data_IF_305267624128
#
_entry.id   IF_305267624128
#
_cell.length_a   1.000
_cell.length_b   1.000
_cell.length_c   1.000
_cell.angle_alpha   90.00
_cell.angle_beta   90.00
_cell.angle_gamma   90.00
#
_symmetry.space_group_name_H-M   'P 1'
#
loop_
_entity.id
_entity.type
_entity.pdbx_description
1 polymer ?
#
# COMPACT_ATOMS: atom_id res chain seq x y z
N UNK A 1 -3.46 -19.40 23.43
CA UNK A 1 -3.36 -18.51 22.64
C UNK A 1 -2.02 -18.64 21.41
N UNK A 2 -1.03 -19.17 22.14
CA UNK A 2 0.34 -19.54 21.36
C UNK A 2 -0.15 -20.97 20.05
N UNK A 3 -0.60 -21.85 21.05
CA UNK A 3 -0.89 -23.17 19.70
C UNK A 3 -2.09 -22.41 18.63
N UNK A 4 -3.03 -21.48 18.73
CA UNK A 4 -3.95 -21.15 17.61
C UNK A 4 -3.05 -20.23 16.50
N UNK A 5 -1.88 -19.51 16.90
CA UNK A 5 -1.06 -18.68 16.04
C UNK A 5 0.03 -19.51 15.68
N UNK A 6 0.73 -20.53 15.96
CA UNK A 6 1.35 -21.73 15.67
C UNK A 6 0.91 -22.54 14.44
N UNK A 7 -0.81 -22.73 15.03
CA UNK A 7 -1.29 -23.90 13.94
C UNK A 7 -1.45 -22.75 12.56
N UNK A 8 -1.66 -21.58 12.97
CA UNK A 8 -2.53 -20.78 11.49
C UNK A 8 -0.92 -20.81 10.91
N UNK A 9 -0.06 -19.87 11.43
CA UNK A 9 1.14 -19.92 10.73
C UNK A 9 1.35 -21.16 9.94
N UNK A 10 1.45 -22.33 10.73
CA UNK A 10 1.48 -23.79 9.92
C UNK A 10 1.09 -24.47 8.84
N UNK A 11 -0.63 -23.56 9.21
CA UNK A 11 -1.06 -23.98 8.16
C UNK A 11 -1.40 -23.15 6.95
N UNK A 12 -1.07 -22.07 7.21
CA UNK A 12 -0.80 -20.88 6.00
C UNK A 12 0.37 -21.48 4.87
N UNK A 13 -0.15 -21.54 4.00
CA UNK A 13 0.90 -21.58 2.93
C UNK A 13 1.47 -20.67 2.55
N UNK A 14 1.39 -18.87 2.36
CA UNK A 14 1.72 -17.59 2.09
C UNK A 14 1.03 -16.86 3.08
N UNK A 15 2.31 -15.96 3.42
CA UNK A 15 1.30 -15.21 4.41
C UNK A 15 1.92 -13.32 4.13
N UNK A 16 1.45 -12.64 4.39
CA UNK A 16 1.62 -11.42 4.62
C UNK A 16 1.15 -10.50 5.68
N UNK A 17 2.84 -9.61 5.80
CA UNK A 17 2.39 -9.09 6.94
C UNK A 17 2.33 -7.85 6.88
N UNK A 18 1.44 -7.51 8.20
CA UNK A 18 1.58 -5.60 8.27
C UNK A 18 1.97 -5.09 9.44
N UNK A 19 2.76 -4.27 9.82
CA UNK A 19 3.78 -4.04 10.42
C UNK A 19 3.26 -2.37 10.73
N UNK A 20 2.79 -2.40 12.48
CA UNK A 20 1.94 -0.98 12.48
C UNK A 20 2.87 -0.71 14.13
N UNK A 21 3.30 0.72 13.83
CA UNK A 21 4.18 1.70 15.45
C UNK A 21 3.32 2.55 15.49
N UNK A 22 2.60 2.49 17.01
CA UNK A 22 1.73 3.93 17.30
C UNK A 22 2.21 3.96 18.53
N UNK A 23 1.96 5.57 19.14
CA UNK A 23 2.32 6.04 20.50
C UNK A 23 1.07 6.13 21.06
N UNK A 24 0.63 5.62 22.52
CA UNK A 24 -0.55 6.15 23.04
C UNK A 24 -0.71 7.45 23.79
N UNK A 25 -1.53 7.72 24.55
CA UNK A 25 -2.04 9.23 25.04
C UNK A 25 -0.88 9.79 25.88
N UNK A 26 -0.22 8.04 26.39
CA UNK A 26 0.62 8.05 28.12
C UNK A 26 2.09 8.36 27.18
N UNK A 27 2.88 8.45 25.76
CA UNK A 27 3.48 8.88 25.33
C UNK A 27 4.65 7.53 25.13
N UNK A 28 3.76 6.18 25.48
CA UNK A 28 4.45 4.47 24.98
C UNK A 28 3.87 4.17 23.75
N UNK A 29 4.98 4.14 23.12
CA UNK A 29 4.81 3.45 21.95
C UNK A 29 4.87 2.02 21.79
N UNK A 30 4.67 1.31 20.96
CA UNK A 30 3.92 -0.09 20.50
C UNK A 30 4.66 -0.25 18.97
N UNK A 31 4.45 -1.60 19.02
CA UNK A 31 5.17 -2.24 17.51
C UNK A 31 4.25 -3.50 17.67
N UNK A 32 3.47 -3.54 16.90
CA UNK A 32 2.43 -4.92 16.55
C UNK A 32 3.07 -5.42 14.88
N UNK A 33 3.53 -7.04 14.62
CA UNK A 33 3.26 -7.61 13.41
C UNK A 33 1.82 -8.51 13.42
N UNK A 34 1.00 -8.10 12.55
CA UNK A 34 -0.21 -9.12 11.96
C UNK A 34 0.13 -9.63 10.77
N UNK A 35 -0.08 -11.58 10.88
CA UNK A 35 -0.08 -11.87 9.42
C UNK A 35 -1.57 -12.06 9.08
N UNK A 36 -1.55 -12.31 7.91
CA UNK A 36 -2.22 -12.09 6.82
C UNK A 36 -2.08 -13.44 6.02
N UNK A 37 -3.27 -14.55 5.98
CA UNK A 37 -3.63 -15.20 4.64
C UNK A 37 -4.32 -15.85 4.71
N UNK A 38 -4.77 -16.28 3.15
CA UNK A 38 -6.17 -17.06 2.95
C UNK A 38 -5.89 -18.51 3.21
N UNK A 39 -6.78 -19.16 4.22
CA UNK A 39 -6.87 -20.83 4.42
C UNK A 39 -8.19 -21.21 3.72
N UNK A 40 -8.48 -22.51 3.25
CA UNK A 40 -9.68 -22.64 2.97
C UNK A 40 -10.82 -21.64 2.65
N UNK A 41 -9.99 -20.67 1.50
CA UNK A 41 -10.60 -20.22 0.74
C UNK A 41 -11.27 -18.53 2.21
N UNK A 42 -11.04 -18.80 3.17
CA UNK A 42 -11.25 -17.61 4.28
C UNK A 42 -10.14 -16.91 4.19
N UNK A 43 -10.17 -15.66 4.20
CA UNK A 43 -9.58 -14.80 4.72
C UNK A 43 -9.04 -14.59 6.47
N UNK A 44 -8.06 -14.65 6.94
CA UNK A 44 -7.31 -15.01 8.23
C UNK A 44 -6.06 -13.65 8.75
N UNK A 45 -6.68 -12.95 10.07
CA UNK A 45 -5.61 -12.45 10.34
C UNK A 45 -5.64 -12.25 11.85
N UNK A 46 -4.00 -12.40 12.60
CA UNK A 46 -4.19 -12.69 13.59
C UNK A 46 -2.86 -11.55 13.84
N UNK A 47 -2.72 -10.94 15.22
CA UNK A 47 -1.41 -10.39 16.03
C UNK A 47 -0.40 -11.49 16.17
N UNK A 48 0.76 -11.60 15.33
CA UNK A 48 1.38 -12.69 15.89
C UNK A 48 2.41 -11.68 16.86
N UNK A 49 2.67 -10.93 16.78
CA UNK A 49 3.32 -9.82 17.88
C UNK A 49 3.48 -8.37 18.24
N UNK A 50 3.07 -8.25 19.56
CA UNK A 50 2.81 -7.08 20.14
C UNK A 50 3.41 -6.83 21.50
N UNK A 51 4.54 -5.85 20.88
CA UNK A 51 5.36 -5.12 22.21
C UNK A 51 5.24 -3.85 22.26
N UNK A 52 5.61 -3.57 23.59
CA UNK A 52 5.75 -2.06 24.06
C UNK A 52 7.58 -1.46 23.47
N UNK A 53 7.43 -0.52 22.82
CA UNK A 53 8.74 0.05 22.16
C UNK A 53 9.28 0.74 23.44
N UNK A 54 10.79 0.60 24.02
CA UNK A 54 11.47 1.79 24.35
C UNK A 54 12.24 2.27 24.01
N UNK A 55 12.69 3.75 24.57
CA UNK A 55 13.75 4.35 24.33
C UNK A 55 13.25 4.89 22.21
N UNK A 56 14.80 4.96 21.85
CA UNK A 56 14.24 5.13 19.98
C UNK A 56 14.06 4.56 19.62
N UNK A 57 13.04 4.99 18.52
CA UNK A 57 12.72 3.67 17.88
C UNK A 57 13.80 3.83 16.53
N UNK A 58 14.70 3.04 16.40
CA UNK A 58 15.49 2.88 15.44
C UNK A 58 15.44 1.60 14.58
N UNK A 59 16.08 1.70 13.06
CA UNK A 59 15.14 0.62 12.33
C UNK A 59 15.84 -0.67 12.71
N UNK A 60 17.06 -0.44 13.14
CA UNK A 60 17.87 -2.07 13.96
C UNK A 60 16.71 -2.87 15.23
N UNK A 61 15.88 -1.77 15.89
CA UNK A 61 15.23 -2.93 16.43
C UNK A 61 13.89 -3.37 16.08
N UNK A 62 13.68 -2.74 15.26
CA UNK A 62 12.32 -2.94 14.59
C UNK A 62 12.16 -4.14 13.93
N UNK A 63 13.96 -4.52 13.04
CA UNK A 63 14.15 -5.79 12.13
C UNK A 63 14.27 -6.53 13.49
N UNK A 64 14.74 -6.50 14.60
CA UNK A 64 14.64 -7.50 15.52
C UNK A 64 14.07 -7.97 15.85
N UNK A 65 12.93 -7.45 16.08
CA UNK A 65 11.91 -7.83 16.91
C UNK A 65 11.12 -8.74 15.57
N UNK A 66 10.92 -8.24 14.14
CA UNK A 66 10.58 -8.44 13.03
C UNK A 66 10.92 -10.15 12.88
N UNK A 67 12.69 -10.52 12.82
CA UNK A 67 13.69 -11.59 13.31
C UNK A 67 13.06 -12.53 14.05
N UNK A 68 12.90 -11.94 15.31
CA UNK A 68 12.14 -13.05 16.32
C UNK A 68 10.93 -13.17 16.23
N UNK A 69 10.08 -12.74 16.08
CA UNK A 69 8.68 -13.01 15.20
C UNK A 69 8.66 -14.09 14.22
N UNK A 70 9.16 -13.86 13.33
CA UNK A 70 9.74 -14.83 12.40
C UNK A 70 10.01 -16.12 12.40
N UNK A 71 11.28 -16.44 12.80
CA UNK A 71 11.97 -17.21 14.09
C UNK A 71 10.82 -18.32 14.73
N UNK A 72 10.42 -17.25 15.50
CA UNK A 72 9.15 -18.13 16.50
C UNK A 72 8.17 -18.54 15.85
N UNK A 73 7.49 -18.14 14.71
CA UNK A 73 6.38 -18.99 14.01
C UNK A 73 7.33 -19.67 12.57
N UNK A 74 8.51 -19.44 12.35
CA UNK A 74 8.56 -20.29 11.28
C UNK A 74 8.53 -19.97 9.68
N UNK A 75 7.89 -19.19 9.28
CA UNK A 75 7.03 -18.36 8.84
C UNK A 75 8.34 -17.70 7.70
N UNK A 76 9.69 -17.76 7.41
CA UNK A 76 10.54 -17.05 6.68
C UNK A 76 10.27 -17.38 5.39
N UNK A 77 10.04 -18.40 5.08
CA UNK A 77 9.85 -19.33 3.71
C UNK A 77 8.11 -18.94 3.17
N UNK A 78 7.63 -18.64 3.96
CA UNK A 78 6.04 -18.34 3.43
C UNK A 78 5.72 -16.62 3.41
N UNK A 79 6.73 -15.84 3.57
CA UNK A 79 6.44 -14.65 3.47
C UNK A 79 6.30 -14.02 1.58
N UNK A 80 5.12 -13.28 1.77
CA UNK A 80 5.08 -12.87 0.13
C UNK A 80 5.53 -11.05 0.59
N UNK A 81 4.90 -10.18 1.86
CA UNK A 81 4.83 -8.69 1.44
C UNK A 81 4.65 -8.38 2.47
N UNK A 82 5.46 -7.29 3.10
CA UNK A 82 5.13 -6.60 4.06
C UNK A 82 4.55 -5.23 3.79
N UNK A 83 3.49 -4.79 4.82
CA UNK A 83 3.33 -3.35 4.31
C UNK A 83 3.71 -2.86 5.39
N UNK A 84 3.87 -1.42 5.64
CA UNK A 84 4.58 -0.60 6.71
C UNK A 84 4.21 0.86 6.37
N UNK A 85 4.00 1.38 7.45
CA UNK A 85 3.98 3.31 7.11
C UNK A 85 5.13 3.24 6.16
N UNK A 86 4.68 4.69 5.68
CA UNK A 86 5.87 5.34 5.00
C UNK A 86 6.75 6.03 6.02
N UNK A 87 6.87 5.93 7.28
CA UNK A 87 7.96 6.67 8.09
C UNK A 87 9.21 6.39 7.90
N UNK A 88 10.27 7.61 8.14
CA UNK A 88 11.60 6.96 7.67
C UNK A 88 12.41 5.59 8.20
N UNK A 89 11.87 5.65 9.60
CA UNK A 89 12.45 4.48 10.23
C UNK A 89 11.70 3.40 9.87
N UNK A 90 10.73 2.89 9.34
CA UNK A 90 9.90 1.77 8.29
C UNK A 90 10.61 1.68 7.18
N UNK A 91 10.73 2.78 6.34
CA UNK A 91 10.94 2.59 5.48
C UNK A 91 13.10 1.90 5.25
N UNK A 92 13.64 2.54 6.27
CA UNK A 92 15.42 2.03 6.37
C UNK A 92 15.08 0.73 7.00
N UNK A 93 14.09 0.23 7.81
CA UNK A 93 14.17 -1.19 8.13
C UNK A 93 14.13 -2.10 7.11
N UNK A 94 13.23 -1.84 6.26
CA UNK A 94 12.40 -3.01 5.48
C UNK A 94 12.71 -2.33 3.90
N UNK A 95 13.51 -1.34 3.70
CA UNK A 95 13.53 -0.99 2.13
C UNK A 95 14.70 -2.04 1.59
N UNK A 96 15.45 -2.61 2.11
CA UNK A 96 16.39 -3.98 1.79
C UNK A 96 16.13 -4.77 2.41
N UNK A 97 15.38 -5.72 3.19
CA UNK A 97 15.15 -6.78 3.41
C UNK A 97 15.13 -8.15 2.20
N UNK A 98 16.77 -8.34 2.14
CA UNK A 98 16.97 -9.86 1.63
C UNK A 98 15.78 -10.73 2.53
N UNK A 99 14.98 -11.69 1.69
CA UNK A 99 14.69 -12.81 1.80
C UNK A 99 15.63 -13.60 2.30
N UNK A 100 15.52 -14.41 3.97
CA UNK A 100 16.49 -15.23 4.65
C UNK A 100 16.39 -16.84 3.42
N UNK A 101 17.28 -16.89 3.01
CA UNK A 101 17.21 -18.13 2.02
C UNK A 101 17.35 -18.17 0.66
N UNK A 102 17.84 -16.50 0.15
CA UNK A 102 17.99 -16.23 -0.86
C UNK A 102 19.33 -15.29 -0.74
N UNK A 103 19.93 -15.23 0.34
CA UNK A 103 21.52 -14.82 0.47
C UNK A 103 22.57 -15.54 -1.18
N UNK A 104 22.01 -17.04 -1.21
CA UNK A 104 23.12 -17.45 -2.12
C UNK A 104 22.47 -17.35 -3.84
N UNK A 105 21.52 -16.75 -4.09
CA UNK A 105 21.11 -16.07 -5.41
C UNK A 105 21.50 -14.68 -5.90
N UNK A 106 22.11 -13.69 -5.05
CA UNK A 106 23.08 -12.79 -4.76
C UNK A 106 24.68 -13.00 -4.42
N UNK A 107 24.94 -14.46 -4.31
CA UNK A 107 26.16 -14.68 -4.64
C UNK A 107 26.75 -15.29 -5.69
N UNK A 108 26.70 -14.31 -7.21
CA UNK A 108 27.18 -14.34 -8.12
C UNK A 108 28.81 -13.99 -8.04
N UNK A 109 30.35 -14.89 -8.29
CA UNK A 109 31.19 -14.61 -8.07
C UNK A 109 31.86 -13.30 -8.71
N UNK A 110 31.59 -12.34 -8.29
CA UNK A 110 32.46 -11.14 -7.61
C UNK A 110 33.01 -10.70 -6.12
N UNK A 111 33.55 -11.65 -5.85
CA UNK A 111 34.67 -11.61 -4.96
C UNK A 111 35.81 -10.90 -5.38
N UNK A 112 36.31 -9.59 -5.70
CA UNK A 112 37.81 -9.20 -6.23
C UNK A 112 38.93 -9.86 -4.52
N UNK A 113 39.13 -11.11 -4.92
CA UNK A 113 39.99 -11.50 -3.92
C UNK A 113 41.48 -10.55 -4.18
N UNK A 114 41.82 -10.20 -3.00
CA UNK A 114 42.87 -9.19 -2.55
C UNK A 114 44.42 -9.38 -3.83
N UNK A 115 44.97 -8.40 -4.00
CA UNK A 115 46.34 -8.60 -4.29
C UNK A 115 46.92 -8.33 -5.37
N UNK A 116 47.09 -7.35 -5.89
CA UNK A 116 48.83 -6.73 -6.55
C UNK A 116 49.41 -7.08 -7.54
N UNK A 117 49.76 -5.63 -8.70
CA UNK A 117 50.82 -5.18 -9.25
C UNK A 117 50.85 -6.24 -10.29
N UNK A 118 50.95 -5.40 -11.75
CA UNK A 118 51.65 -5.28 -12.59
C UNK A 118 51.36 -5.59 -14.03
N UNK A 119 51.99 -4.76 -15.19
CA UNK A 119 52.10 -4.76 -16.55
C UNK A 119 51.24 -5.79 -17.51
N UNK A 120 50.74 -4.57 -18.47
CA UNK A 120 50.86 -5.43 -20.30
C UNK A 120 50.97 -6.18 -20.76
N UNK A 121 50.62 -5.92 -21.53
CA UNK A 121 50.64 -6.69 -23.50
C UNK A 121 49.72 -8.25 -24.09
N UNK A 122 49.18 -7.49 -24.98
CA UNK A 122 48.59 -8.30 -25.91
C UNK A 122 49.19 -9.79 -26.35
N UNK A 123 47.81 -10.05 -26.84
CA UNK A 123 48.16 -11.36 -27.66
C UNK A 123 46.95 -12.36 -27.75
N UNK A 124 46.49 -12.40 -29.61
CA UNK A 124 45.98 -13.31 -30.07
C UNK A 124 45.88 -14.68 -29.98
N UNK A 125 44.85 -15.52 -29.84
CA UNK A 125 45.06 -17.18 -30.25
C UNK A 125 43.61 -17.49 -30.08
N UNK A 126 43.20 -18.07 -30.89
CA UNK A 126 41.63 -18.96 -31.48
C UNK A 126 41.85 -20.51 -30.84
N UNK A 127 40.81 -20.34 -30.41
CA UNK A 127 40.47 -22.21 -30.52
C UNK A 127 38.77 -22.30 -30.42
N UNK A 128 38.59 -22.71 -31.62
CA UNK A 128 37.18 -23.43 -32.10
C UNK A 128 35.87 -23.24 -31.54
N UNK A 129 34.98 -23.11 -32.49
CA UNK A 129 33.80 -23.08 -32.42
C UNK A 129 33.23 -24.74 -32.16
N UNK A 130 32.34 -24.96 -30.95
CA UNK A 130 31.43 -26.12 -31.05
C UNK A 130 30.26 -25.77 -30.19
N UNK A 131 30.17 -24.84 -29.23
CA UNK A 131 28.93 -24.68 -28.23
C UNK A 131 28.51 -23.30 -28.14
N UNK A 132 28.30 -22.84 -29.23
CA UNK A 132 27.89 -22.24 -29.69
C UNK A 132 25.90 -21.72 -30.40
N UNK A 133 26.05 -23.14 -31.04
CA UNK A 133 24.52 -23.93 -31.36
C UNK A 133 23.64 -23.99 -30.73
N UNK A 134 24.24 -24.27 -29.27
CA UNK A 134 22.78 -24.68 -28.45
C UNK A 134 22.84 -23.04 -27.28
N UNK A 135 23.59 -22.19 -27.04
CA UNK A 135 23.04 -21.26 -26.19
C UNK A 135 22.48 -20.14 -27.68
N UNK A 136 22.44 -20.41 -28.52
CA UNK A 136 21.61 -19.33 -29.48
C UNK A 136 20.34 -19.69 -29.26
N UNK A 137 19.69 -20.53 -28.75
CA UNK A 137 18.47 -21.06 -28.94
C UNK A 137 18.17 -20.93 -28.00
N UNK A 138 19.04 -20.79 -26.33
CA UNK A 138 18.03 -20.66 -25.10
C UNK A 138 18.33 -19.02 -24.81
N UNK A 139 19.58 -18.37 -25.46
CA UNK A 139 19.39 -16.89 -25.23
C UNK A 139 18.39 -16.14 -26.15
N UNK A 140 17.34 -16.56 -26.90
CA UNK A 140 16.26 -16.33 -27.51
C UNK A 140 15.05 -16.47 -27.01
N UNK A 141 15.06 -17.52 -25.67
CA UNK A 141 13.69 -17.58 -24.74
C UNK A 141 14.57 -16.58 -23.16
N UNK A 142 15.66 -16.19 -23.24
CA UNK A 142 15.58 -15.71 -21.97
C UNK A 142 15.57 -13.83 -22.02
N UNK A 143 15.83 -13.45 -23.31
CA UNK A 143 15.33 -12.42 -23.69
C UNK A 143 13.56 -11.63 -23.74
N UNK A 144 12.45 -13.14 -23.33
CA UNK A 144 11.46 -12.60 -23.15
C UNK A 144 10.57 -12.84 -21.61
N UNK A 145 11.75 -12.82 -20.61
CA UNK A 145 11.00 -12.94 -19.59
C UNK A 145 11.90 -11.97 -18.85
N UNK A 146 11.72 -10.57 -19.28
CA UNK A 146 12.39 -9.94 -18.66
C UNK A 146 11.19 -9.05 -17.49
N UNK A 147 9.70 -8.92 -17.94
CA UNK A 147 8.66 -8.77 -17.28
C UNK A 147 7.83 -9.80 -16.39
N UNK A 148 8.25 -11.03 -16.38
CA UNK A 148 7.96 -11.78 -14.93
C UNK A 148 7.06 -11.23 -13.88
N UNK A 149 5.86 -11.59 -13.14
CA UNK A 149 5.50 -11.01 -12.02
C UNK A 149 6.79 -11.28 -10.92
N UNK A 150 7.64 -12.22 -10.73
CA UNK A 150 8.51 -12.78 -9.82
C UNK A 150 9.75 -12.20 -10.07
N UNK A 151 10.28 -11.72 -11.25
CA UNK A 151 11.44 -11.02 -11.99
C UNK A 151 11.27 -9.34 -11.67
N UNK A 152 9.42 -8.96 -12.04
CA UNK A 152 9.15 -7.73 -10.97
C UNK A 152 8.87 -7.57 -9.96
N UNK A 153 8.68 -8.17 -8.85
CA UNK A 153 8.59 -8.56 -7.64
C UNK A 153 10.23 -9.05 -6.93
N UNK A 154 10.86 -9.50 -7.24
CA UNK A 154 12.37 -9.12 -7.11
C UNK A 154 12.84 -8.12 -7.34
N UNK A 155 12.53 -7.42 -8.71
CA UNK A 155 13.01 -5.62 -8.82
C UNK A 155 12.41 -4.88 -7.77
N UNK A 156 11.41 -5.35 -7.24
CA UNK A 156 10.49 -4.56 -6.34
C UNK A 156 10.48 -5.39 -4.92
N UNK A 157 11.20 -4.11 -3.62
CA UNK A 157 11.08 -5.38 -2.79
C UNK A 157 9.77 -5.65 -1.97
N UNK A 158 10.18 -6.21 -1.36
CA UNK A 158 9.76 -7.05 0.05
C UNK A 158 8.25 -6.17 0.71
N UNK A 159 8.69 -4.91 0.63
CA UNK A 159 8.18 -3.71 1.06
C UNK A 159 7.45 -3.36 0.27
N UNK A 160 5.63 -3.27 0.74
CA UNK A 160 4.89 -2.24 0.42
C UNK A 160 4.84 -1.18 1.09
N UNK A 161 4.11 -0.04 0.42
CA UNK A 161 3.71 1.27 1.75
C UNK A 161 1.89 0.82 2.16
N UNK A 162 1.62 1.32 2.99
CA UNK A 162 0.92 1.57 3.50
C UNK A 162 -0.35 2.85 2.96
N UNK A 163 -1.41 2.48 1.98
CA UNK A 163 -2.36 2.93 1.57
C UNK A 163 -2.86 3.95 2.06
N UNK A 164 -3.45 3.86 3.21
CA UNK A 164 -4.17 4.65 4.11
C UNK A 164 -3.78 5.63 4.72
N UNK A 165 -2.12 5.42 4.67
CA UNK A 165 -1.05 6.63 5.14
C UNK A 165 -0.64 7.35 3.93
N UNK A 166 -0.36 6.70 2.91
CA UNK A 166 -0.25 7.51 2.12
C UNK A 166 -1.25 8.67 2.08
N UNK A 167 -2.63 8.03 1.40
CA UNK A 167 -3.73 8.82 1.44
C UNK A 167 -3.83 9.81 2.30
N UNK A 168 -3.47 9.59 3.95
CA UNK A 168 -3.66 10.49 4.82
C UNK A 168 -2.34 11.79 5.04
N UNK A 169 -1.48 11.48 3.66
CA UNK A 169 -0.64 12.38 3.35
C UNK A 169 -0.52 13.26 2.14
N UNK A 170 -1.67 12.62 1.40
CA UNK A 170 -1.66 13.50 0.12
C UNK A 170 -2.83 14.56 0.75
N UNK A 171 -3.89 14.35 1.70
CA UNK A 171 -4.74 15.27 2.40
C UNK A 171 -4.00 16.17 3.56
N UNK A 172 -3.34 16.25 3.84
CA UNK A 172 -2.21 16.83 4.74
C UNK A 172 -1.18 17.71 3.66
N UNK A 173 -0.70 16.97 2.81
CA UNK A 173 -0.12 18.25 1.96
C UNK A 173 -1.30 19.03 1.44
N UNK A 174 -2.34 18.72 0.80
CA UNK A 174 -3.41 19.86 0.28
C UNK A 174 -4.07 20.93 1.33
N UNK A 175 -4.06 20.23 2.82
CA UNK A 175 -4.40 21.29 3.84
C UNK A 175 -3.41 22.32 4.17
N UNK A 176 -2.05 22.08 3.44
CA UNK A 176 -0.80 23.16 4.15
C UNK A 176 -1.02 24.06 3.31
N UNK A 177 -1.32 23.74 1.68
CA UNK A 177 -1.97 24.84 0.69
C UNK A 177 -2.78 25.21 0.84
N UNK A 178 -4.64 24.76 1.80
CA UNK A 178 -5.68 25.64 1.89
C UNK A 178 -6.06 26.65 3.17
N UNK A 179 -5.13 27.33 2.00
CA UNK A 179 -4.89 28.88 3.25
C UNK A 179 -6.79 29.87 3.18
N UNK A 180 -6.89 29.28 1.34
CA UNK A 180 -8.98 30.11 2.04
C UNK A 180 -9.53 29.66 2.94
N UNK A 181 -9.24 28.34 2.90
CA UNK A 181 -10.66 27.59 3.77
C UNK A 181 -10.26 27.63 5.57
N UNK A 182 -8.88 27.76 5.92
CA UNK A 182 -8.55 27.70 7.29
C UNK A 182 -9.24 28.31 7.91
N UNK A 183 -9.77 29.82 7.93
CA UNK A 183 -10.51 30.72 8.97
C UNK A 183 -12.05 29.41 9.11
N UNK A 184 -12.78 28.99 7.55
CA UNK A 184 -13.91 28.55 8.16
C UNK A 184 -13.49 27.13 8.86
N UNK A 185 -12.69 26.36 8.41
CA UNK A 185 -12.24 25.06 9.65
C UNK A 185 -11.84 25.73 11.28
N UNK A 186 -11.50 26.70 11.15
CA UNK A 186 -11.44 26.79 13.05
C UNK A 186 -12.64 27.42 13.60
N UNK A 187 -13.80 27.78 12.85
CA UNK A 187 -15.31 28.52 13.26
C UNK A 187 -15.64 26.64 13.68
N UNK A 188 -15.85 26.01 12.24
CA UNK A 188 -16.59 24.78 12.51
C UNK A 188 -15.61 23.91 13.93
N UNK A 189 -14.21 24.43 14.06
CA UNK A 189 -13.55 23.21 15.14
C UNK A 189 -14.08 24.03 16.36
N UNK A 190 -14.14 25.19 16.77
CA UNK A 190 -14.85 25.92 17.68
C UNK A 190 -16.44 25.63 18.01
N UNK A 191 -17.04 25.76 16.77
CA UNK A 191 -18.57 24.99 16.43
C UNK A 191 -18.43 23.72 17.19
N UNK A 192 -17.60 22.35 16.75
CA UNK A 192 -17.32 21.19 17.36
C UNK A 192 -17.06 21.19 18.74
N UNK A 193 -16.26 21.65 19.47
CA UNK A 193 -16.15 22.03 20.66
C UNK A 193 -16.90 22.49 21.63
N UNK A 194 -17.70 23.64 21.44
CA UNK A 194 -19.01 24.22 21.65
C UNK A 194 -19.86 22.55 22.26
N UNK A 195 -20.23 21.70 21.26
CA UNK A 195 -20.84 20.91 21.14
C UNK A 195 -20.60 20.03 22.23
N UNK A 196 -19.51 19.36 22.43
CA UNK A 196 -19.06 19.14 23.99
C UNK A 196 -18.54 19.75 25.44
N UNK A 197 -18.85 21.07 25.24
CA UNK A 197 -18.49 21.78 26.42
C UNK A 197 -19.34 22.80 26.30
N UNK A 198 -20.95 23.00 25.95
CA UNK A 198 -21.30 23.94 26.42
C UNK A 198 -23.04 22.83 26.57
N UNK A 199 -23.59 22.79 27.92
CA UNK A 199 -25.17 22.26 27.73
C UNK A 199 -25.93 23.37 27.01
N UNK A 200 -25.88 24.03 27.54
CA UNK A 200 -27.16 24.72 26.69
C UNK A 200 -27.23 24.65 25.09
N UNK A 201 -25.54 24.69 24.85
CA UNK A 201 -25.55 24.81 23.38
C UNK A 201 -25.86 22.92 22.59
N UNK A 202 -25.51 21.94 23.29
CA UNK A 202 -25.80 20.82 23.38
C UNK A 202 -27.56 20.52 23.18
N UNK A 203 -27.81 20.89 24.48
CA UNK A 203 -29.25 20.73 24.74
C UNK A 203 -30.48 21.50 22.97
N UNK A 204 -30.19 22.65 22.76
CA UNK A 204 -30.36 23.23 21.58
C UNK A 204 -30.42 21.92 20.07
N UNK A 205 -29.14 21.61 19.47
CA UNK A 205 -28.63 20.60 19.20
C UNK A 205 -29.85 19.62 19.10
N UNK A 206 -29.93 18.98 19.97
CA UNK A 206 -30.64 17.85 20.21
C UNK A 206 -32.11 17.92 20.01
N UNK A 207 -32.73 19.35 20.49
CA UNK A 207 -33.83 19.48 20.08
C UNK A 207 -34.07 19.78 18.22
N UNK A 208 -33.25 19.90 18.06
CA UNK A 208 -33.37 19.68 16.31
C UNK A 208 -32.95 18.87 15.90
N UNK A 209 -32.92 17.73 16.29
CA UNK A 209 -32.11 15.86 15.76
C UNK A 209 -30.74 16.29 15.74
N UNK A 210 -30.07 17.00 16.36
CA UNK A 210 -28.53 17.17 15.26
C UNK A 210 -27.70 16.96 16.72
N UNK A 211 -26.76 16.02 15.90
CA UNK A 211 -25.72 15.57 17.16
C UNK A 211 -24.29 15.39 16.41
N UNK A 212 -23.11 16.56 16.61
CA UNK A 212 -21.66 16.55 16.38
C UNK A 212 -20.55 15.48 17.37
N UNK A 213 -20.10 14.49 15.93
CA UNK A 213 -19.38 13.86 17.01
C UNK A 213 -18.22 14.41 16.88
N UNK A 214 -17.51 13.88 18.28
CA UNK A 214 -16.04 14.24 18.48
C UNK A 214 -14.42 13.59 17.13
N UNK A 215 -14.20 14.53 16.83
CA UNK A 215 -12.92 14.62 15.69
C UNK A 215 -12.15 13.69 16.79
N UNK A 216 -11.40 13.04 16.35
CA UNK A 216 -10.01 11.75 16.79
C UNK A 216 -8.74 12.60 16.06
N UNK A 217 -8.23 13.02 16.81
CA UNK A 217 -6.79 13.45 16.29
C UNK A 217 -5.63 12.87 15.80
N UNK A 218 -6.07 11.27 15.52
CA UNK A 218 -5.36 10.57 15.00
C UNK A 218 -5.89 9.68 13.33
N UNK A 219 -6.97 10.29 13.34
CA UNK A 219 -7.78 9.76 12.40
C UNK A 219 -8.34 10.77 11.35
N UNK A 220 -7.83 11.66 10.31
CA UNK A 220 -8.02 12.21 9.56
C UNK A 220 -9.84 12.56 9.10
N UNK A 221 -10.11 10.94 8.62
CA UNK A 221 -11.12 11.05 8.30
C UNK A 221 -12.52 11.60 9.57
N UNK A 222 -12.62 11.16 10.28
CA UNK A 222 -13.38 11.70 11.48
C UNK A 222 -13.43 13.51 11.98
N UNK A 223 -12.71 13.88 11.51
CA UNK A 223 -12.57 15.58 11.52
C UNK A 223 -13.37 15.76 10.01
N UNK A 224 -13.39 15.36 8.73
CA UNK A 224 -14.11 15.51 8.08
C UNK A 224 -15.69 15.38 8.29
N UNK A 225 -16.33 14.15 8.71
CA UNK A 225 -17.44 13.72 9.14
C UNK A 225 -17.81 15.07 9.97
N UNK A 226 -17.18 15.45 10.68
CA UNK A 226 -17.09 16.57 11.75
C UNK A 226 -17.91 17.67 11.29
N UNK A 227 -17.49 18.24 10.12
CA UNK A 227 -17.73 19.16 9.58
C UNK A 227 -19.16 18.76 8.46
N UNK A 228 -18.84 17.42 7.77
CA UNK A 228 -20.43 17.22 7.59
C UNK A 228 -21.33 17.09 8.65
N UNK A 229 -21.31 16.62 9.44
CA UNK A 229 -21.86 17.03 10.52
C UNK A 229 -22.97 18.35 10.55
N UNK A 230 -21.82 19.02 10.50
CA UNK A 230 -22.16 20.79 10.97
C UNK A 230 -23.08 21.27 9.91
N UNK A 231 -22.54 20.96 8.60
CA UNK A 231 -23.19 21.25 7.47
C UNK A 231 -24.32 20.88 7.36
N UNK A 232 -24.56 19.40 7.74
CA UNK A 232 -26.20 19.13 7.58
C UNK A 232 -27.10 19.96 8.54
N UNK A 233 -26.58 20.79 9.64
CA UNK A 233 -27.41 21.28 10.59
C UNK A 233 -27.87 22.94 9.80
N UNK A 234 -29.15 23.26 9.57
CA UNK A 234 -30.25 24.25 8.95
C UNK A 234 -28.73 25.39 9.29
N UNK A 235 -28.06 26.17 7.98
CA UNK A 235 -26.97 27.57 8.67
C UNK A 235 -28.27 28.41 9.33
N UNK A 236 -29.25 29.09 9.31
CA UNK A 236 -30.50 29.77 9.86
C UNK A 236 -30.22 29.14 11.55
N UNK A 237 -30.32 28.32 11.91
CA UNK A 237 -31.09 27.69 12.92
C UNK A 237 -29.41 27.98 14.04
N UNK A 238 -28.36 27.19 13.01
CA UNK A 238 -27.18 27.14 13.74
C UNK A 238 -26.39 28.69 14.15
N UNK A 239 -26.53 29.53 13.35
CA UNK A 239 -26.51 31.05 13.61
C UNK A 239 -27.54 31.53 14.32
N UNK A 240 -28.60 31.23 14.82
CA UNK A 240 -29.50 31.78 15.48
C UNK A 240 -29.26 31.92 17.19
N UNK A 241 -28.12 29.93 17.35
CA UNK A 241 -27.89 29.40 18.43
C UNK A 241 -26.75 30.09 18.85
N UNK A 242 -25.71 30.39 17.74
CA UNK A 242 -24.71 30.93 18.34
C UNK A 242 -24.77 32.39 18.44
N UNK A 243 -25.50 33.00 18.04
CA UNK A 243 -25.69 34.84 18.56
C UNK A 243 -26.37 34.28 19.54
N UNK A 244 -27.13 33.83 20.01
CA UNK A 244 -27.87 33.75 21.21
C UNK A 244 -26.69 33.68 22.70
N UNK A 245 -26.52 32.84 21.85
CA UNK A 245 -24.78 32.37 23.26
C UNK A 245 -23.49 33.61 22.73
N UNK A 246 -23.63 34.78 22.39
CA UNK A 246 -23.07 35.83 22.08
C UNK A 246 -21.61 35.16 21.61
N UNK A 247 -21.66 34.94 20.46
CA UNK A 247 -20.50 33.75 19.88
C UNK A 247 -20.72 34.21 18.13
N UNK A 248 -21.35 34.82 17.96
CA UNK A 248 -21.45 35.63 16.53
C UNK A 248 -19.82 35.78 15.92
N UNK A 249 -18.94 35.25 16.92
CA UNK A 249 -17.70 35.35 15.74
C UNK A 249 -17.84 33.92 15.44
N UNK A 250 -18.47 32.84 15.33
CA UNK A 250 -18.50 31.65 15.18
C UNK A 250 -19.55 31.52 13.85
N UNK A 251 -20.59 32.39 13.46
CA UNK A 251 -21.33 32.49 12.71
C UNK A 251 -20.65 31.85 11.19
N UNK A 252 -21.11 30.77 10.30
CA UNK A 252 -20.77 30.60 9.06
C UNK A 252 -21.57 31.42 8.19
N UNK A 253 -21.22 32.48 7.02
CA UNK A 253 -21.22 33.28 6.68
C UNK A 253 -21.55 32.56 4.99
N UNK A 254 -22.08 32.94 3.79
CA UNK A 254 -22.74 31.97 2.38
C UNK A 254 -21.17 31.60 1.94
N UNK A 255 -20.38 32.61 2.22
CA UNK A 255 -19.13 32.23 1.71
C UNK A 255 -18.30 31.00 2.35
N UNK A 256 -18.46 30.69 3.75
CA UNK A 256 -17.88 30.21 4.61
C UNK A 256 -18.58 28.66 4.65
N UNK A 257 -20.17 28.65 3.89
CA UNK A 257 -20.38 27.38 3.89
C UNK A 257 -20.34 26.87 2.33
N UNK A 258 -20.32 27.75 1.08
CA UNK A 258 -19.79 27.18 -0.05
C UNK A 258 -18.71 26.79 0.04
N UNK A 259 -17.25 27.13 0.63
CA UNK A 259 -16.09 26.76 0.74
C UNK A 259 -15.99 25.50 1.19
N UNK A 260 -16.74 25.62 2.71
CA UNK A 260 -16.79 24.00 3.51
C UNK A 260 -17.54 22.46 2.50
N UNK A 261 -18.55 23.08 1.79
CA UNK A 261 -19.42 22.29 1.01
C UNK A 261 -18.30 21.64 -0.30
N UNK A 262 -17.49 22.47 -1.07
CA UNK A 262 -16.55 22.41 -2.04
C UNK A 262 -15.23 21.43 -1.24
N UNK A 263 -14.31 22.35 0.24
CA UNK A 263 -13.75 20.85 0.57
C UNK A 263 -14.12 19.74 1.15
N UNK A 264 -15.67 19.25 1.64
CA UNK A 264 -16.42 18.06 1.47
C UNK A 264 -16.69 17.64 0.51
N UNK A 265 -16.79 17.73 -0.15
CA UNK A 265 -16.72 17.33 -2.05
C UNK A 265 -15.48 16.76 -2.25
N UNK A 266 -14.46 17.26 -1.94
CA UNK A 266 -13.16 16.94 -1.91
C UNK A 266 -12.64 16.01 -1.43
N UNK A 267 -12.63 16.25 -0.09
CA UNK A 267 -12.20 14.99 0.82
C UNK A 267 -13.30 13.89 0.82
N UNK A 268 -14.10 13.83 0.42
CA UNK A 268 -15.47 12.73 0.74
C UNK A 268 -14.53 11.38 -0.34
N UNK A 269 -13.93 11.86 -1.28
CA UNK A 269 -13.59 11.18 -2.37
C UNK A 269 -12.27 10.04 -1.71
N UNK A 270 -11.51 11.12 -0.99
CA UNK A 270 -9.75 10.16 -0.24
C UNK A 270 -10.46 9.70 0.52
N UNK A 271 -11.93 10.05 1.60
CA UNK A 271 -12.13 9.61 3.05
C UNK A 271 -13.00 7.87 2.84
N UNK A 272 -13.93 7.90 1.48
CA UNK A 272 -14.42 6.50 1.22
C UNK A 272 -13.25 5.65 1.10
N UNK A 273 -12.32 5.67 -0.14
CA UNK A 273 -11.16 4.73 -0.18
C UNK A 273 -10.51 5.22 0.96
N UNK A 274 -9.78 5.66 1.80
CA UNK A 274 -9.21 5.63 3.10
C UNK A 274 -9.86 4.54 3.76
N UNK A 275 -11.76 4.83 3.89
CA UNK A 275 -13.06 3.64 5.54
C UNK A 275 -12.84 2.42 4.13
N UNK A 276 -12.44 2.32 2.96
CA UNK A 276 -13.14 1.17 2.17
C UNK A 276 -11.50 0.24 2.74
N UNK A 277 -10.66 0.55 2.66
CA UNK A 277 -9.08 -0.19 3.08
C UNK A 277 -8.69 -0.19 4.12
N UNK A 278 -9.69 -0.01 5.29
CA UNK A 278 -9.51 -0.24 6.35
C UNK A 278 -10.36 -1.45 7.02
N UNK A 279 -10.62 -2.25 5.92
CA UNK A 279 -11.13 -2.96 6.13
C UNK A 279 -10.28 -4.29 7.28
N UNK A 280 -11.13 -5.00 8.04
CA UNK A 280 -10.66 -6.24 8.87
C UNK A 280 -10.59 -7.28 8.70
N UNK A 281 -11.53 -7.89 7.84
CA UNK A 281 -12.00 -8.57 7.41
C UNK A 281 -12.15 -9.16 6.16
N UNK A 282 -10.92 -8.85 5.22
CA UNK A 282 -11.21 -8.80 3.35
C UNK A 282 -10.26 -8.10 3.43
N UNK A 283 -9.23 -8.85 2.35
CA UNK A 283 -8.07 -8.55 1.66
C UNK A 283 -8.52 -7.13 1.12
N UNK A 284 -7.90 -5.71 0.95
CA UNK A 284 -7.66 -4.36 0.42
C UNK A 284 -7.28 -3.93 -0.38
N UNK A 285 -6.09 -4.62 -0.92
CA UNK A 285 -5.05 -4.49 -2.06
C UNK A 285 -5.51 -4.52 -3.10
N UNK A 286 -6.64 -4.81 -3.44
CA UNK A 286 -7.24 -4.96 -4.63
C UNK A 286 -8.17 -3.78 -4.96
N UNK A 287 -8.47 -2.55 -3.67
CA UNK A 287 -9.14 -1.64 -3.70
C UNK A 287 -8.31 -0.11 -4.19
N UNK A 288 -6.94 -0.37 -4.35
CA UNK A 288 -5.79 0.49 -4.47
C UNK A 288 -5.93 1.37 -6.14
N UNK A 289 -5.96 0.11 -6.51
CA UNK A 289 -5.74 0.83 -8.17
C UNK A 289 -7.54 1.53 -8.29
N UNK A 290 -8.44 0.85 -8.14
CA UNK A 290 -9.80 1.30 -8.59
C UNK A 290 -9.86 2.28 -7.89
N UNK A 291 -9.26 2.64 -6.58
CA UNK A 291 -9.62 3.96 -5.94
C UNK A 291 -8.94 4.78 -6.36
N UNK A 292 -7.66 4.92 -6.76
CA UNK A 292 -6.62 6.16 -7.38
C UNK A 292 -7.17 6.70 -8.30
N UNK A 293 -7.27 5.69 -9.36
CA UNK A 293 -8.28 6.07 -10.79
C UNK A 293 -9.01 6.68 -10.22
N UNK A 294 -9.92 6.27 -9.62
CA UNK A 294 -11.42 7.08 -9.23
C UNK A 294 -11.14 8.89 -9.11
N UNK A 295 -10.22 8.47 -7.49
CA UNK A 295 -9.71 9.94 -6.87
C UNK A 295 -9.12 10.89 -8.16
N UNK A 296 -8.36 10.36 -9.01
CA UNK A 296 -7.71 11.20 -9.74
C UNK A 296 -8.64 11.79 -10.92
N UNK A 297 -9.57 11.07 -11.93
CA UNK A 297 -10.19 11.59 -12.40
C UNK A 297 -11.66 12.45 -11.65
N UNK A 298 -11.99 12.01 -10.80
CA UNK A 298 -12.91 13.02 -10.09
C UNK A 298 -12.38 14.03 -9.37
N UNK A 299 -11.02 13.96 -8.72
CA UNK A 299 -10.54 15.13 -8.64
C UNK A 299 -10.10 16.46 -9.70
N UNK A 300 -10.10 15.51 -10.90
CA UNK A 300 -9.78 16.55 -12.31
C UNK A 300 -11.14 17.30 -12.81
N UNK A 301 -12.42 16.60 -12.50
CA UNK A 301 -14.18 16.78 -12.51
C UNK A 301 -14.20 18.29 -11.57
N UNK A 302 -13.77 17.69 -10.64
CA UNK A 302 -14.39 19.00 -9.43
C UNK A 302 -13.55 19.75 -9.71
N UNK A 303 -11.97 20.02 -10.07
CA UNK A 303 -11.25 21.17 -10.62
C UNK A 303 -11.72 22.26 -11.06
N UNK A 304 -13.04 21.62 -11.97
CA UNK A 304 -13.37 22.38 -12.89
C UNK A 304 -15.18 22.93 -12.05
N UNK A 305 -15.31 22.30 -10.98
CA UNK A 305 -16.66 22.89 -10.46
C UNK A 305 -16.53 23.69 -9.38
N UNK A 306 -15.03 23.79 -8.28
CA UNK A 306 -15.06 24.68 -7.06
C UNK A 306 -14.25 25.51 -7.55
N UNK A 307 -15.04 27.11 -6.75
CA UNK A 307 -14.64 28.02 -7.38
C UNK A 307 -13.81 29.01 -5.94
N UNK A 308 -14.20 28.25 -4.95
CA UNK A 308 -13.44 28.97 -3.97
C UNK A 308 -11.88 27.96 -2.95
N UNK A 309 -11.60 26.87 -3.72
CA UNK A 309 -11.07 25.89 -3.18
C UNK A 309 -10.03 25.12 -4.30
N UNK A 310 -10.01 25.80 -5.01
CA UNK A 310 -9.15 25.82 -6.50
C UNK A 310 -7.56 25.24 -6.21
N UNK A 311 -7.07 26.34 -5.30
CA UNK A 311 -5.85 25.93 -4.66
C UNK A 311 -5.77 24.62 -3.94
N UNK A 312 -6.27 24.18 -3.21
CA UNK A 312 -6.80 23.13 -2.63
C UNK A 312 -7.24 21.78 -3.20
N UNK A 313 -7.86 21.80 -4.32
CA UNK A 313 -8.06 20.91 -4.97
C UNK A 313 -6.94 20.11 -5.91
N UNK A 314 -5.99 21.21 -6.29
CA UNK A 314 -4.64 21.40 -7.46
C UNK A 314 -3.63 20.77 -6.25
N UNK A 315 -3.66 21.14 -4.92
CA UNK A 315 -2.63 20.60 -4.37
C UNK A 315 -2.96 19.26 -3.79
N UNK A 316 -4.46 18.75 -3.93
CA UNK A 316 -4.56 17.16 -3.60
C UNK A 316 -4.19 16.60 -4.73
N UNK A 317 -4.45 16.72 -5.68
CA UNK A 317 -3.96 16.38 -7.55
C UNK A 317 -2.45 16.53 -7.03
N UNK A 318 -1.72 17.38 -7.12
CA UNK A 318 -0.40 17.67 -7.03
C UNK A 318 0.06 16.28 -6.30
N UNK A 319 -0.37 16.64 -5.20
CA UNK A 319 0.34 15.16 -4.02
C UNK A 319 -0.38 14.02 -4.32
N UNK A 320 -0.95 13.63 -5.05
CA UNK A 320 -1.92 12.42 -5.46
C UNK A 320 -0.58 11.90 -6.48
N UNK A 321 -0.69 12.94 -7.27
CA UNK A 321 0.34 12.21 -8.73
C UNK A 321 1.57 12.43 -7.98
N UNK A 322 2.36 12.95 -7.16
CA UNK A 322 3.78 13.07 -6.26
C UNK A 322 4.06 11.47 -5.70
N UNK A 323 2.69 11.06 -5.21
CA UNK A 323 2.79 9.71 -3.89
C UNK A 323 2.67 8.33 -4.73
N UNK A 324 1.43 8.62 -5.84
CA UNK A 324 0.61 7.27 -6.41
C UNK A 324 1.56 7.51 -7.81
N UNK A 325 2.24 8.60 -8.40
CA UNK A 325 2.80 8.47 -9.57
C UNK A 325 3.15 6.93 -10.40
N UNK A 326 3.75 6.39 -9.75
CA UNK A 326 4.37 5.36 -9.96
C UNK A 326 3.26 4.16 -10.57
N UNK A 327 1.94 3.99 -9.62
CA UNK A 327 0.30 3.50 -10.51
C UNK A 327 0.25 4.19 -11.44
N UNK A 328 -0.04 5.66 -11.50
CA UNK A 328 -0.35 5.99 -12.58
C UNK A 328 -0.26 6.05 -14.27
N UNK A 329 1.67 6.12 -13.55
CA UNK A 329 2.25 6.01 -14.83
C UNK A 329 1.79 4.53 -15.32
N UNK A 330 1.95 3.71 -15.12
CA UNK A 330 1.74 2.11 -14.86
C UNK A 330 0.60 1.69 -15.65
N UNK A 331 -0.28 3.00 -15.66
CA UNK A 331 -1.43 3.12 -15.96
C UNK A 331 -1.49 3.83 -17.38
N UNK A 332 -0.60 4.20 -17.90
CA UNK A 332 -0.49 5.18 -18.85
C UNK A 332 -1.19 6.61 -18.60
N UNK A 333 -1.38 7.54 -17.71
CA UNK A 333 -1.87 8.36 -17.30
C UNK A 333 -1.01 9.40 -18.01
N UNK A 334 -1.60 10.50 -18.75
CA UNK A 334 -0.52 11.60 -18.42
C UNK A 334 -1.34 12.51 -17.48
N UNK A 335 0.19 13.62 -17.61
CA UNK A 335 -0.11 13.89 -16.27
C UNK A 335 -0.14 15.29 -16.88
N UNK A 336 -1.33 16.71 -16.59
CA UNK A 336 -1.60 17.98 -16.61
C UNK A 336 -1.17 19.00 -16.15
N UNK A 337 -0.03 18.02 -15.12
CA UNK A 337 0.81 19.61 -14.09
C UNK A 337 1.89 18.78 -13.82
N UNK A 338 2.71 19.91 -13.49
CA UNK A 338 4.45 19.48 -13.08
C UNK A 338 4.52 18.42 -12.03
N UNK A 339 4.77 17.40 -12.20
CA UNK A 339 5.32 16.45 -10.82
C UNK A 339 5.98 17.11 -10.43
N UNK A 340 5.65 17.08 -9.18
CA UNK A 340 7.12 17.08 -8.41
C UNK A 340 7.43 15.25 -7.48
N UNK A 341 8.00 14.68 -8.40
CA UNK A 341 8.76 13.61 -7.74
C UNK A 341 9.13 13.53 -6.09
N UNK A 342 8.04 12.82 -5.11
CA UNK A 342 8.84 12.59 -4.19
C UNK A 342 9.60 11.35 -3.85
N UNK A 343 10.38 11.04 -2.46
CA UNK A 343 10.95 9.78 -2.77
C UNK A 343 10.01 8.42 -2.38
N UNK A 344 8.47 9.03 -2.76
CA UNK A 344 7.48 7.52 -2.44
C UNK A 344 6.88 7.71 -3.80
N UNK A 345 7.14 7.79 -4.99
CA UNK A 345 6.87 8.39 -6.12
C UNK A 345 6.71 7.23 -6.61
N UNK A 346 7.66 6.50 -6.47
CA UNK A 346 7.29 4.80 -7.38
C UNK A 346 7.20 4.03 -6.69
N UNK A 347 7.04 4.07 -5.59
CA UNK A 347 6.68 3.22 -4.19
C UNK A 347 5.83 2.57 -5.01
N UNK A 348 4.61 2.89 -5.52
CA UNK A 348 3.06 2.27 -5.95
C UNK A 348 3.71 1.79 -7.44
N UNK A 349 4.75 2.01 -7.94
CA UNK A 349 5.10 0.94 -9.39
C UNK A 349 4.55 -0.51 -9.57
N UNK A 350 4.68 -1.09 -8.29
CA UNK A 350 4.93 -2.58 -7.94
C UNK A 350 3.22 -3.08 -9.06
N UNK A 351 3.66 -4.01 -9.85
CA UNK A 351 2.41 -4.71 -10.52
C UNK A 351 1.23 -5.16 -9.69
N UNK A 352 1.39 -5.51 -8.42
CA UNK A 352 0.59 -6.28 -7.45
C UNK A 352 -0.62 -5.33 -7.89
N UNK A 353 -0.51 -3.97 -7.30
CA UNK A 353 -1.32 -2.98 -7.12
C UNK A 353 -2.35 -3.26 -8.86
N UNK A 354 -1.95 -3.17 -9.58
CA UNK A 354 -2.63 -3.60 -10.98
C UNK A 354 -3.70 -4.99 -10.61
N UNK A 355 -2.71 -6.27 -10.48
CA UNK A 355 -2.91 -7.58 -10.67
C UNK A 355 -4.14 -7.52 -9.49
N UNK A 356 -3.78 -7.40 -8.33
CA UNK A 356 -4.75 -7.59 -7.17
C UNK A 356 -5.96 -7.24 -7.40
N UNK A 357 -6.28 -6.01 -8.39
CA UNK A 357 -7.43 -5.44 -8.32
C UNK A 357 -8.33 -6.66 -9.85
N UNK A 358 -7.52 -7.12 -11.05
CA UNK A 358 -8.03 -7.84 -11.73
C UNK A 358 -8.00 -9.59 -10.88
N UNK A 359 -7.60 -9.42 -9.83
CA UNK A 359 -7.65 -10.92 -9.09
C UNK A 359 -9.31 -11.05 -8.60
N UNK A 360 -9.60 -9.88 -7.97
CA UNK A 360 -10.73 -9.12 -7.23
C UNK A 360 -12.02 -9.62 -8.46
N UNK A 361 -13.09 -10.83 -8.08
CA UNK A 361 -14.00 -11.10 -8.61
C UNK A 361 -15.23 -9.50 -8.79
N UNK A 362 -15.06 -8.58 -8.25
CA UNK A 362 -15.61 -7.25 -7.64
C UNK A 362 -15.42 -6.44 -9.47
N UNK A 363 -14.27 -6.58 -9.48
CA UNK A 363 -13.55 -5.36 -10.75
C UNK A 363 -13.34 -6.17 -11.83
N UNK A 364 -11.99 -7.29 -11.54
CA UNK A 364 -11.62 -7.77 -13.03
C UNK A 364 -10.98 -6.50 -13.98
N UNK A 365 -11.63 -6.35 -14.76
CA UNK A 365 -10.96 -5.49 -16.08
C UNK A 365 -11.96 -4.36 -15.95
N UNK A 366 -13.24 -4.22 -15.46
CA UNK A 366 -13.97 -3.36 -15.35
C UNK A 366 -13.81 -2.11 -14.38
N UNK A 367 -12.92 -1.92 -13.63
CA UNK A 367 -12.20 -1.22 -13.39
C UNK A 367 -11.01 -0.09 -14.07
N UNK A 368 -10.51 -0.78 -15.41
CA UNK A 368 -9.95 -0.15 -16.59
C UNK A 368 -10.92 0.42 -17.40
N UNK A 369 -12.05 -0.73 -17.99
CA UNK A 369 -12.57 -0.15 -18.59
C UNK A 369 -14.09 1.00 -18.50
N UNK A 370 -14.23 1.09 -17.53
CA UNK A 370 -15.31 2.00 -17.01
C UNK A 370 -14.54 2.99 -16.02
N UNK A 371 -13.24 2.99 -16.22
CA UNK A 371 -12.92 4.22 -15.69
C UNK A 371 -12.56 5.68 -16.76
N UNK A 372 -11.95 6.56 -16.32
CA UNK A 372 -11.88 7.85 -17.45
C UNK A 372 -10.56 7.72 -18.05
N UNK A 373 -9.89 6.40 -18.60
CA UNK A 373 -8.99 6.52 -19.60
C UNK A 373 -9.16 6.67 -20.69
N UNK A 374 -8.22 7.22 -21.42
CA UNK A 374 -8.69 7.10 -23.10
C UNK A 374 -9.21 5.62 -23.50
N UNK A 375 -9.41 5.08 -24.69
CA UNK A 375 -9.75 4.38 -25.17
C UNK A 375 -9.03 3.18 -25.54
N UNK A 376 -7.94 4.18 -26.38
CA UNK A 376 -6.36 3.36 -26.80
C UNK A 376 -5.64 3.00 -25.47
N UNK A 377 -5.80 3.76 -24.46
CA UNK A 377 -4.98 3.71 -23.25
C UNK A 377 -5.85 1.81 -22.38
N UNK A 378 -6.94 2.05 -22.49
CA UNK A 378 -7.68 1.12 -21.95
C UNK A 378 -7.73 -0.85 -22.65
N UNK A 379 -7.06 -1.04 -23.42
CA UNK A 379 -6.76 -1.57 -24.26
C UNK A 379 -5.57 -2.29 -23.89
N UNK A 380 -4.75 -1.05 -24.11
CA UNK A 380 -3.65 -1.74 -23.72
C UNK A 380 -3.19 -1.87 -22.20
N UNK A 381 -3.88 -1.02 -21.33
CA UNK A 381 -3.63 -1.79 -19.87
C UNK A 381 -4.18 -2.78 -19.50
N UNK A 382 -5.49 -2.96 -20.37
CA UNK A 382 -6.17 -4.33 -20.33
C UNK A 382 -5.25 -5.75 -20.46
N UNK A 383 -4.82 -5.17 -21.98
CA UNK A 383 -3.61 -6.02 -22.13
C UNK A 383 -2.42 -6.39 -21.37
N UNK A 384 -1.72 -5.57 -21.12
CA UNK A 384 -0.64 -5.66 -19.83
C UNK A 384 -0.87 -6.48 -18.80
N UNK A 385 -2.11 -6.14 -18.34
CA UNK A 385 -2.66 -6.97 -16.59
C UNK A 385 -3.24 -8.03 -17.09
N UNK A 386 -3.76 -8.77 -18.40
CA UNK A 386 -3.66 -10.04 -18.77
C UNK A 386 -2.15 -11.08 -18.82
N UNK A 387 -1.54 -9.79 -19.88
CA UNK A 387 0.16 -10.61 -19.97
C UNK A 387 0.73 -10.84 -18.67
N UNK A 388 0.74 -9.95 -17.56
CA UNK A 388 1.25 -10.12 -16.08
C UNK A 388 0.80 -10.89 -15.25
N UNK A 389 -0.26 -11.84 -15.37
CA UNK A 389 -1.34 -12.56 -14.78
C UNK A 389 -0.86 -13.74 -15.33
N UNK A 390 -0.75 -13.62 -16.54
CA UNK A 390 -0.61 -14.80 -17.72
C UNK A 390 1.19 -15.56 -17.24
N UNK A 391 1.94 -14.24 -17.33
CA UNK A 391 3.33 -14.71 -16.86
C UNK A 391 3.51 -15.44 -15.93
N UNK A 392 2.79 -14.83 -14.50
CA UNK A 392 2.93 -15.41 -13.08
C UNK A 392 2.05 -16.80 -13.12
N UNK A 393 1.02 -16.88 -14.14
CA UNK A 393 0.66 -18.62 -13.80
C UNK A 393 1.19 -19.63 -14.96
N UNK A 394 2.10 -18.93 -15.47
CA UNK A 394 3.25 -20.03 -16.62
C UNK A 394 4.71 -20.00 -15.25
N UNK A 395 5.03 -19.21 -14.43
CA UNK A 395 5.78 -19.34 -13.53
C UNK A 395 5.71 -20.12 -12.52
N UNK A 396 4.27 -20.36 -12.09
CA UNK A 396 3.42 -21.10 -11.01
C UNK A 396 3.60 -22.34 -11.82
N UNK A 397 3.25 -22.69 -12.87
CA UNK A 397 3.06 -23.93 -13.96
C UNK A 397 4.56 -24.43 -13.67
N UNK A 398 5.31 -23.77 -14.07
CA UNK A 398 6.44 -24.69 -14.21
C UNK A 398 7.20 -24.83 -12.91
N UNK A 399 7.05 -24.16 -11.93
CA UNK A 399 7.52 -24.52 -10.57
C UNK A 399 6.51 -25.73 -10.03
N UNK A 400 5.57 -25.94 -10.19
CA UNK A 400 4.56 -27.47 -9.89
C UNK A 400 5.34 -28.21 -10.84
N UNK A 401 5.50 -27.95 -11.55
CA UNK A 401 6.09 -29.05 -12.57
C UNK A 401 7.50 -29.68 -12.07
N UNK A 402 8.29 -28.55 -11.86
CA UNK A 402 9.82 -29.18 -11.35
C UNK A 402 9.82 -30.16 -9.94
N UNK A 403 8.77 -29.87 -9.31
CA UNK A 403 8.29 -30.97 -7.98
C UNK A 403 7.71 -31.71 -8.25
N UNK A 404 7.26 -31.60 -9.54
CA UNK A 404 6.52 -33.22 -9.27
C UNK A 404 7.59 -34.28 -10.17
N UNK A 405 8.13 -33.54 -10.87
CA UNK A 405 9.70 -34.40 -11.48
C UNK A 405 10.59 -34.71 -10.53
N UNK A 406 10.60 -33.55 -9.20
CA UNK A 406 11.55 -33.98 -7.99
C UNK A 406 10.93 -35.11 -7.67
N UNK A 407 9.98 -34.91 -6.99
CA UNK A 407 9.17 -36.43 -6.45
C UNK A 407 8.99 -37.11 -7.37
N UNK A 408 9.19 -37.74 -8.51
CA UNK A 408 9.07 -38.91 -9.44
C UNK A 408 10.42 -39.45 -9.59
N UNK A 409 11.39 -38.72 -9.20
CA UNK A 409 13.31 -38.54 -8.93
C UNK A 409 13.06 -39.62 -7.94
N UNK A 410 12.59 -39.15 -6.49
CA UNK A 410 12.75 -39.63 -5.28
C UNK A 410 12.29 -41.19 -5.15
N UNK A 411 10.89 -40.69 -5.83
CA UNK A 411 10.32 -42.41 -5.96
C UNK A 411 11.09 -43.61 -6.99
N UNK A 412 12.13 -42.87 -7.73
CA UNK A 412 12.75 -43.87 -8.10
C UNK A 412 13.99 -44.27 -7.78
N UNK A 413 14.58 -43.30 -6.72
CA UNK A 413 15.63 -43.53 -5.64
C UNK A 413 15.52 -44.67 -4.42
N UNK A 414 14.04 -45.06 -4.51
CA UNK A 414 14.24 -45.64 -2.97
C UNK A 414 14.73 -47.59 -3.35
N UNK A 415 15.40 -47.83 -4.53
CA UNK A 415 15.63 -48.85 -4.78
C UNK A 415 17.44 -49.10 -4.78
N UNK A 416 18.45 -48.03 -4.00
CA UNK A 416 19.47 -47.77 -3.83
C UNK A 416 19.72 -47.13 -2.68
N UNK A 417 19.33 -47.82 -1.56
CA UNK A 417 20.38 -47.49 -0.45
C UNK A 417 21.97 -47.52 -0.13
N UNK A 418 22.48 -46.18 -0.11
CA UNK A 418 23.30 -46.11 0.81
C UNK A 418 24.25 -44.63 0.57
N UNK A 419 24.03 -44.22 1.53
CA UNK A 419 25.10 -42.54 2.04
C UNK A 419 24.86 -41.59 1.64
N UNK A 420 24.11 -40.43 1.86
CA UNK A 420 24.69 -39.52 2.23
C UNK A 420 23.13 -38.28 2.67
N UNK A 421 23.21 -37.84 3.94
CA UNK A 421 21.75 -36.59 4.01
C UNK A 421 22.08 -35.70 3.27
N UNK A 422 21.19 -35.30 3.12
CA UNK A 422 20.89 -33.53 2.51
C UNK A 422 19.24 -33.09 2.41
N UNK A 423 18.44 -32.68 2.91
CA UNK A 423 17.08 -32.11 2.48
C UNK A 423 17.10 -31.64 2.10
N UNK A 424 16.41 -31.61 0.94
CA UNK A 424 16.04 -30.70 -0.25
C UNK A 424 14.46 -30.68 -0.62
N UNK A 425 14.23 -29.77 -1.07
CA UNK A 425 12.94 -28.80 -1.16
C UNK A 425 11.46 -29.80 -1.18
N UNK A 426 10.59 -29.26 -0.51
CA UNK A 426 9.01 -29.44 -0.98
C UNK A 426 8.25 -27.85 -1.14
N UNK A 427 7.59 -27.39 -2.14
CA UNK A 427 6.78 -26.66 -2.52
C UNK A 427 5.49 -26.64 -3.65
N UNK A 428 4.67 -27.76 -3.25
CA UNK A 428 2.90 -27.63 -3.76
C UNK A 428 1.93 -26.75 -3.28
N UNK A 429 1.37 -25.91 -3.77
CA UNK A 429 -0.06 -25.77 -3.90
C UNK A 429 -0.72 -25.10 -5.22
N UNK A 430 -2.21 -25.54 -5.52
CA UNK A 430 -3.21 -25.16 -6.67
C UNK A 430 -3.83 -24.41 -6.02
N UNK A 431 -4.17 -23.60 -7.12
CA UNK A 431 -5.99 -22.82 -7.51
C UNK A 431 -6.64 -21.78 -6.35
#
# INVERSE_FOLDING_TARGET
MNDMLKQFCATAEYISLTLDIWTDRRTRSFFSITGHAIINMEFKSYVLCFLPLYGSHNSEKLLEYYDLTINEFQIQNKLCRIVTDNASNNIKAFENLIIPGFESYFDDDNAPDSNDSGSDQSGDDSYDNAMTDVMSSMNKTLNVIEDSFDTLASKSGLRLPCFAHTLQLVVQDGLKEATCIKQAIVKVSKIAKLAHSSISFAEKLETIGASVPKANKTRWNSQLYTVQKILEIPSVQLNSMLTELKRKDLCLGLRDLSMLNEFVSLLTLIGEATTATQAEHSPSISLVGPSIVSIYYDLINERNNVTYTTTFCNALLSSLIARFGGLLKSLNIEFDMPVQKKGTYDLYEDPIFLVSSFLDGKFKLKWITESGLPEEEKVDVCTKIKNLVFDHCVLLANVANDVIVAETHEETEEEVISISNSKRKKVVFLS
#
